data_IF_846933591610
#
_entry.id   IF_846933591610
#
_cell.length_a   1.000
_cell.length_b   1.000
_cell.length_c   1.000
_cell.angle_alpha   90.00
_cell.angle_beta   90.00
_cell.angle_gamma   90.00
#
_symmetry.space_group_name_H-M   'P 1'
#
loop_
_entity.id
_entity.type
_entity.pdbx_description
1 polymer ?
#
# COMPACT_ATOMS: atom_id res chain seq x y z
N UNK A 1 -0.97 -13.25 -9.38
CA UNK A 1 -2.55 -13.57 -9.14
C UNK A 1 -3.96 -13.08 -10.09
N UNK A 2 -4.66 -13.65 -9.91
CA UNK A 2 -5.76 -13.19 -10.47
C UNK A 2 -6.60 -12.01 -9.34
N UNK A 3 -7.04 -11.13 -10.67
CA UNK A 3 -7.51 -9.51 -10.19
C UNK A 3 -9.06 -10.27 -8.96
N UNK A 4 -9.13 -9.71 -7.75
CA UNK A 4 -10.49 -9.49 -7.30
C UNK A 4 -11.22 -9.01 -7.32
N UNK A 5 -12.83 -9.14 -6.82
CA UNK A 5 -13.58 -8.36 -6.92
C UNK A 5 -14.64 -8.48 -5.67
N UNK A 6 -14.64 -7.96 -5.27
CA UNK A 6 -15.05 -7.24 -3.80
C UNK A 6 -16.78 -6.66 -3.54
N UNK A 7 -17.34 -7.51 -3.23
CA UNK A 7 -19.12 -6.24 -3.22
C UNK A 7 -18.61 -5.90 -1.47
N UNK A 8 -19.02 -3.98 -1.83
CA UNK A 8 -18.87 -3.75 -0.48
C UNK A 8 -20.24 -3.00 -0.45
N UNK A 9 -20.92 -3.14 0.43
CA UNK A 9 -21.98 -2.56 1.11
C UNK A 9 -21.56 -2.20 2.59
N UNK A 10 -21.54 -1.16 2.59
CA UNK A 10 -20.92 -0.25 4.24
C UNK A 10 -21.84 1.01 4.23
N UNK A 11 -22.93 0.74 5.39
CA UNK A 11 -24.35 1.45 5.89
C UNK A 11 -23.79 2.21 7.01
N UNK A 12 -22.20 1.67 7.50
CA UNK A 12 -21.98 2.82 8.64
C UNK A 12 -21.67 3.96 7.97
N UNK A 13 -21.81 4.78 7.10
CA UNK A 13 -20.72 5.17 6.57
C UNK A 13 -22.19 6.14 5.94
N UNK A 14 -22.19 7.40 5.96
CA UNK A 14 -23.57 8.77 5.47
C UNK A 14 -22.92 9.24 4.25
N UNK A 15 -23.11 9.51 2.91
CA UNK A 15 -24.40 8.41 2.38
C UNK A 15 -23.55 6.73 2.44
N UNK A 16 -24.19 5.61 1.99
CA UNK A 16 -23.45 3.88 2.55
C UNK A 16 -23.16 3.77 0.89
N UNK A 17 -21.80 3.13 1.68
CA UNK A 17 -20.98 2.83 0.04
C UNK A 17 -21.21 1.72 -0.30
N UNK A 18 -22.08 1.47 -1.56
CA UNK A 18 -22.27 0.42 -2.05
C UNK A 18 -21.42 0.30 -3.49
N UNK A 19 -20.84 -1.01 -3.61
CA UNK A 19 -20.72 -0.82 -4.85
C UNK A 19 -19.63 -2.09 -4.97
N UNK A 20 -18.85 -2.18 -6.40
CA UNK A 20 -17.55 -2.90 -5.82
C UNK A 20 -16.07 -3.00 -6.40
N UNK A 21 -15.52 -3.13 -5.29
CA UNK A 21 -13.77 -2.86 -5.09
C UNK A 21 -13.56 -3.94 -6.23
N UNK A 22 -12.67 -3.78 -7.13
CA UNK A 22 -11.47 -4.99 -7.60
C UNK A 22 -10.32 -4.50 -7.25
N UNK A 23 -9.71 -5.60 -6.75
CA UNK A 23 -8.17 -5.41 -6.57
C UNK A 23 -7.26 -5.96 -7.55
N UNK A 24 -6.46 -4.99 -8.18
CA UNK A 24 -5.81 -5.35 -8.67
C UNK A 24 -3.94 -5.66 -8.91
N UNK A 25 -3.37 -6.80 -9.13
CA UNK A 25 -1.49 -6.98 -8.77
C UNK A 25 -0.97 -6.36 -9.54
N UNK A 26 -1.50 -4.93 -10.00
CA UNK A 26 -0.21 -3.87 -11.01
C UNK A 26 -0.54 -2.90 -10.05
N UNK A 27 0.55 -1.84 -10.64
CA UNK A 27 0.52 -0.75 -10.48
C UNK A 27 -0.42 0.38 -11.30
N UNK A 28 -1.32 1.42 -10.91
CA UNK A 28 -2.22 2.04 -11.53
C UNK A 28 -1.38 2.86 -12.91
N UNK A 29 -1.89 3.17 -13.92
CA UNK A 29 -1.32 3.77 -15.18
C UNK A 29 -0.66 5.58 -14.24
N UNK A 30 0.33 5.92 -14.54
CA UNK A 30 0.58 7.13 -14.66
C UNK A 30 -0.15 8.32 -14.19
N UNK A 31 -1.70 8.65 -14.91
CA UNK A 31 -2.38 9.29 -14.49
C UNK A 31 -2.87 9.30 -13.29
N UNK A 32 -3.37 7.82 -13.05
CA UNK A 32 -4.34 6.98 -11.87
C UNK A 32 -3.02 7.68 -10.37
N UNK A 33 -1.85 6.89 -10.95
CA UNK A 33 -0.81 7.20 -10.18
C UNK A 33 -0.94 8.49 -9.17
N UNK A 34 -0.79 9.71 -10.37
CA UNK A 34 -0.67 10.97 -9.97
C UNK A 34 -1.84 11.68 -9.76
N UNK A 35 -3.07 11.44 -9.73
CA UNK A 35 -4.66 11.78 -9.18
C UNK A 35 -4.67 10.98 -7.56
N UNK A 36 -4.01 9.39 -7.39
CA UNK A 36 -3.69 9.39 -5.93
C UNK A 36 -3.45 10.09 -5.14
N UNK A 37 -2.02 10.48 -5.54
CA UNK A 37 -1.01 11.14 -4.96
C UNK A 37 -1.25 12.46 -4.86
N UNK A 38 -2.01 13.24 -6.15
CA UNK A 38 -2.20 14.56 -5.47
C UNK A 38 -3.68 14.72 -4.55
N UNK A 39 -4.21 13.75 -4.12
CA UNK A 39 -5.75 13.49 -3.25
C UNK A 39 -4.79 13.56 -1.98
N UNK A 40 -3.77 13.54 -1.45
CA UNK A 40 -3.40 13.27 -0.32
C UNK A 40 -1.91 14.36 0.04
N UNK A 41 -1.99 15.19 -1.11
CA UNK A 41 -1.31 16.27 -1.39
C UNK A 41 0.48 15.77 -1.26
N UNK A 42 0.56 14.68 -2.09
CA UNK A 42 2.00 13.92 -2.44
C UNK A 42 2.27 14.03 -3.82
N UNK A 43 3.52 14.46 -3.96
CA UNK A 43 3.71 15.02 -5.73
C UNK A 43 5.01 13.92 -5.98
N UNK A 44 5.05 13.69 -7.13
CA UNK A 44 5.60 12.41 -7.77
C UNK A 44 5.87 12.93 -9.32
N UNK A 45 6.92 13.22 -10.02
CA UNK A 45 6.93 13.38 -11.25
C UNK A 45 6.56 12.17 -12.10
N UNK A 46 6.71 12.35 -13.55
CA UNK A 46 6.09 11.41 -14.31
C UNK A 46 7.14 10.36 -14.24
N UNK A 47 8.28 11.05 -14.57
CA UNK A 47 9.72 9.87 -14.59
C UNK A 47 10.02 9.23 -13.46
N UNK A 48 9.78 9.70 -12.43
CA UNK A 48 9.35 8.63 -11.20
C UNK A 48 8.55 7.47 -10.58
N UNK A 49 7.30 8.10 -11.39
CA UNK A 49 6.33 7.09 -11.26
C UNK A 49 6.89 5.99 -12.40
N UNK A 50 7.48 6.24 -13.84
CA UNK A 50 7.91 5.22 -14.49
C UNK A 50 8.84 4.05 -13.73
N UNK A 51 9.87 4.53 -12.85
CA UNK A 51 11.07 4.18 -12.37
C UNK A 51 10.30 3.30 -10.89
N UNK A 52 9.30 3.67 -10.32
CA UNK A 52 8.39 3.27 -10.13
C UNK A 52 7.62 1.94 -10.22
N UNK A 53 7.55 1.91 -11.26
CA UNK A 53 6.39 1.01 -12.16
C UNK A 53 7.59 -0.31 -12.56
N UNK A 54 8.73 0.05 -12.92
CA UNK A 54 10.08 -0.74 -13.43
C UNK A 54 10.67 -1.31 -12.47
N UNK A 55 10.78 -1.01 -11.41
CA UNK A 55 11.28 -1.45 -10.06
C UNK A 55 10.14 -1.48 -8.66
N UNK A 56 9.40 -1.95 -9.00
CA UNK A 56 7.76 -2.42 -7.79
C UNK A 56 7.81 -4.36 -8.12
N UNK A 57 8.47 -4.93 -6.96
CA UNK A 57 8.65 -6.12 -7.04
C UNK A 57 7.06 -7.04 -7.13
N UNK A 58 6.61 -5.61 -6.30
CA UNK A 58 5.07 -6.11 -6.15
C UNK A 58 4.03 -5.05 -6.05
N UNK A 59 2.83 -4.95 -6.67
CA UNK A 59 2.04 -4.25 -6.33
C UNK A 59 0.43 -3.98 -6.35
N UNK A 60 -0.12 -3.69 -5.20
CA UNK A 60 -1.67 -3.61 -5.40
C UNK A 60 -1.93 -2.57 -5.53
N UNK A 61 -3.70 -2.46 -6.09
CA UNK A 61 -4.16 -1.21 -6.75
C UNK A 61 -5.53 -1.39 -6.56
N UNK A 62 -6.12 -0.43 -5.74
CA UNK A 62 -7.71 -1.12 -5.37
C UNK A 62 -8.89 0.15 -6.34
N UNK A 63 -9.44 -0.63 -6.59
CA UNK A 63 -10.89 0.09 -8.07
C UNK A 63 -11.67 0.12 -7.49
N UNK A 64 -12.73 1.39 -7.33
CA UNK A 64 -14.24 1.28 -6.63
C UNK A 64 -15.03 1.99 -7.42
N UNK A 65 -15.80 1.40 -8.06
CA UNK A 65 -16.97 1.79 -9.40
C UNK A 65 -15.85 1.66 -10.57
N UNK A 66 -14.58 0.95 -10.91
CA UNK A 66 -13.90 1.57 -12.09
C UNK A 66 -13.03 2.43 -11.68
N UNK A 67 -13.20 3.33 -10.60
CA UNK A 67 -12.16 4.17 -10.09
C UNK A 67 -11.42 3.92 -9.34
N UNK A 68 -9.61 4.35 -9.40
CA UNK A 68 -8.87 3.97 -8.58
C UNK A 68 -8.68 4.98 -7.31
N UNK A 69 -8.85 4.33 -5.90
CA UNK A 69 -9.24 4.90 -4.82
C UNK A 69 -7.54 4.34 -4.04
N UNK A 70 -6.77 3.28 -4.25
CA UNK A 70 -5.90 2.90 -3.55
C UNK A 70 -4.71 2.21 -3.69
N UNK A 71 -3.72 2.14 -3.40
CA UNK A 71 -2.24 1.87 -4.12
C UNK A 71 -1.62 1.07 -2.82
N UNK A 72 -0.61 0.41 -2.85
CA UNK A 72 0.39 -0.14 -2.13
C UNK A 72 1.82 -0.40 -3.09
N UNK A 73 2.62 -0.88 -2.58
CA UNK A 73 3.78 -1.37 -3.63
C UNK A 73 4.99 -1.94 -2.85
N UNK A 74 5.60 -2.84 -3.28
CA UNK A 74 6.53 -3.11 -2.75
C UNK A 74 7.83 -3.35 -3.57
N UNK A 75 9.28 -3.12 -3.04
CA UNK A 75 10.71 -3.34 -3.86
C UNK A 75 11.02 -4.60 -2.95
N UNK A 76 12.24 -5.18 -3.81
CA UNK A 76 12.78 -5.65 -2.53
C UNK A 76 13.77 -6.66 -3.80
N UNK A 77 14.74 -7.26 -3.58
CA UNK A 77 15.58 -8.20 -3.88
C UNK A 77 15.44 -9.22 -4.20
N UNK A 78 14.95 -10.48 -3.45
CA UNK A 78 14.81 -11.43 -2.81
C UNK A 78 14.85 -11.37 -1.28
N UNK A 79 15.53 -10.90 -0.63
CA UNK A 79 15.72 -11.62 0.84
C UNK A 79 15.25 -9.85 1.44
N UNK A 80 15.54 -9.01 0.88
CA UNK A 80 14.88 -8.02 2.10
C UNK A 80 13.66 -7.12 0.83
N UNK A 81 12.70 -6.99 1.11
CA UNK A 81 11.60 -5.88 1.02
C UNK A 81 11.17 -4.92 1.91
N UNK A 82 10.56 -3.81 0.78
CA UNK A 82 10.40 -2.79 1.77
C UNK A 82 9.13 -2.24 1.18
N UNK A 83 7.63 -1.96 1.52
CA UNK A 83 6.58 -1.26 1.20
C UNK A 83 6.50 0.47 1.28
N UNK A 84 6.26 0.53 -0.29
CA UNK A 84 6.25 1.59 -0.35
C UNK A 84 4.96 2.20 -0.89
N UNK A 85 4.50 3.61 -0.72
CA UNK A 85 3.36 4.25 -1.48
C UNK A 85 1.86 3.50 -1.01
N UNK A 86 1.86 3.16 0.44
CA UNK A 86 0.18 2.78 0.98
C UNK A 86 -0.45 3.92 0.75
N UNK A 87 -0.88 4.13 -0.30
CA UNK A 87 -1.89 5.73 -0.11
C UNK A 87 -3.50 4.89 -0.55
N UNK A 88 -4.27 6.04 0.27
CA UNK A 88 -5.56 6.12 -0.26
C UNK A 88 -6.13 6.96 -0.83
N UNK A 89 -7.26 7.45 -1.86
CA UNK A 89 -7.79 8.61 -1.85
C UNK A 89 -8.53 9.45 -0.82
N UNK A 90 -7.94 10.56 -0.43
CA UNK A 90 -8.94 11.04 0.75
C UNK A 90 -10.65 10.93 0.33
N UNK A 91 -11.17 11.21 -0.02
CA UNK A 91 -12.54 10.84 0.13
C UNK A 91 -13.25 9.06 0.41
N UNK A 92 -12.13 8.25 -0.06
CA UNK A 92 -12.43 6.96 0.29
C UNK A 92 -11.43 6.22 2.05
N UNK A 93 -10.50 7.52 2.89
CA UNK A 93 -10.19 6.93 3.41
C UNK A 93 -10.89 6.65 4.96
N UNK A 94 -10.38 5.53 5.81
CA UNK A 94 -11.25 5.42 6.86
C UNK A 94 -12.59 4.28 6.32
N UNK A 95 -12.52 3.86 5.10
CA UNK A 95 -13.70 2.72 4.89
C UNK A 95 -12.80 1.17 4.74
N UNK A 96 -11.57 0.99 5.32
CA UNK A 96 -10.76 -0.06 5.85
C UNK A 96 -10.02 -0.25 3.96
N UNK A 97 -10.04 0.21 3.14
CA UNK A 97 -8.80 0.06 1.80
C UNK A 97 -7.81 0.37 2.15
N UNK A 98 -7.08 0.81 3.07
CA UNK A 98 -5.57 0.50 3.25
C UNK A 98 -5.64 -0.53 4.02
N UNK A 99 -6.28 -1.40 4.71
CA UNK A 99 -6.44 -2.66 5.41
C UNK A 99 -6.05 -3.50 4.46
N UNK A 100 -7.46 -3.92 3.38
CA UNK A 100 -7.23 -4.61 1.86
C UNK A 100 -5.58 -4.19 1.21
N UNK A 101 -5.43 -3.36 0.88
CA UNK A 101 -3.57 -3.05 0.50
C UNK A 101 -2.74 -3.76 1.22
N UNK A 102 -2.81 -3.70 2.82
CA UNK A 102 -1.91 -4.28 3.52
C UNK A 102 -2.15 -5.68 3.60
N UNK A 103 -2.99 -6.11 3.62
CA UNK A 103 -3.67 -7.44 3.85
C UNK A 103 -3.24 -8.07 2.40
N UNK A 104 -3.24 -7.89 1.09
CA UNK A 104 -3.17 -8.57 0.02
C UNK A 104 -1.31 -8.43 -0.39
N UNK A 105 -0.80 -7.53 0.08
CA UNK A 105 0.95 -7.21 0.20
C UNK A 105 1.40 -8.31 1.44
N UNK A 106 1.19 -8.30 2.43
CA UNK A 106 1.63 -9.23 3.49
C UNK A 106 0.73 -10.90 2.90
N UNK A 107 -0.12 -11.08 2.30
CA UNK A 107 -0.68 -12.78 2.25
C UNK A 107 0.71 -13.04 0.69
N UNK A 108 0.60 -11.77 0.00
CA UNK A 108 2.02 -11.98 -1.23
C UNK A 108 3.26 -12.43 -0.71
N UNK A 109 3.50 -11.85 0.61
CA UNK A 109 4.86 -11.86 1.11
C UNK A 109 4.65 -13.28 1.85
N UNK A 110 3.84 -13.28 2.74
CA UNK A 110 3.38 -14.89 2.81
C UNK A 110 3.89 -16.37 1.83
N UNK A 111 3.79 -15.98 0.88
CA UNK A 111 3.36 -17.13 -0.67
C UNK A 111 5.09 -17.35 -0.65
N UNK A 112 5.59 -16.39 -0.43
CA UNK A 112 7.63 -16.06 -1.08
C UNK A 112 8.13 -15.91 0.19
N UNK A 113 8.06 -16.20 1.51
CA UNK A 113 9.13 -15.86 2.14
C UNK A 113 9.59 -17.18 2.47
N UNK A 114 11.15 -17.06 3.38
CA UNK A 114 11.75 -17.91 3.71
C UNK A 114 12.41 -17.67 4.81
N UNK A 115 13.12 -18.28 5.45
CA UNK A 115 13.60 -17.78 6.93
C UNK A 115 14.84 -16.61 6.44
N UNK A 116 15.23 -16.47 5.39
CA UNK A 116 16.22 -15.33 5.26
C UNK A 116 15.52 -14.57 4.25
N UNK A 117 14.16 -14.34 4.61
CA UNK A 117 13.39 -13.24 4.12
C UNK A 117 12.46 -11.78 5.17
N UNK A 118 13.08 -10.96 4.68
CA UNK A 118 12.97 -9.80 5.70
C UNK A 118 11.69 -8.88 5.34
N UNK A 119 10.25 -8.21 5.55
CA UNK A 119 9.48 -7.07 5.19
C UNK A 119 9.52 -5.56 6.02
N UNK A 120 10.04 -5.06 5.22
CA UNK A 120 10.30 -3.65 6.22
C UNK A 120 8.85 -2.61 5.84
N UNK A 121 8.90 -1.62 6.19
CA UNK A 121 8.29 -0.49 5.97
C UNK A 121 8.88 1.07 6.82
N UNK A 122 8.49 2.19 6.17
CA UNK A 122 9.01 3.57 6.99
C UNK A 122 7.97 4.13 7.22
N UNK A 123 7.18 3.67 8.26
CA UNK A 123 5.43 4.86 8.80
C UNK A 123 5.53 6.31 8.85
N UNK A 124 4.29 6.66 8.02
CA UNK A 124 4.54 8.41 8.14
C UNK A 124 4.31 8.77 10.07
N UNK A 125 4.87 9.23 10.13
CA UNK A 125 4.24 9.91 11.41
C UNK A 125 2.99 9.97 11.81
N UNK A 126 2.78 9.29 13.10
CA UNK A 126 1.52 8.74 13.37
C UNK A 126 0.66 7.78 12.80
N UNK A 127 1.10 6.94 11.99
CA UNK A 127 0.55 5.95 11.19
C UNK A 127 1.10 4.50 12.23
N UNK A 128 1.83 4.45 12.77
CA UNK A 128 2.61 3.41 13.39
C UNK A 128 1.76 2.58 13.86
N UNK A 129 0.22 2.78 14.82
CA UNK A 129 -0.57 2.08 15.25
C UNK A 129 -1.26 1.21 13.88
N UNK A 130 -1.22 1.65 12.88
CA UNK A 130 -2.30 1.48 12.19
C UNK A 130 -1.26 -0.07 11.52
N UNK A 131 -0.21 0.00 11.26
CA UNK A 131 0.77 -1.18 11.38
C UNK A 131 0.82 -2.19 12.02
N UNK A 132 1.14 -1.51 13.38
CA UNK A 132 0.95 -2.67 14.35
C UNK A 132 -0.33 -3.64 14.33
N UNK A 133 -1.02 -3.26 13.88
CA UNK A 133 -2.53 -4.14 14.21
C UNK A 133 -2.80 -5.43 13.03
N UNK A 134 -1.53 -5.25 12.08
CA UNK A 134 -0.62 -6.27 11.09
C UNK A 134 0.98 -7.12 11.46
N UNK A 135 1.11 -6.86 13.05
CA UNK A 135 2.25 -7.60 13.36
C UNK A 135 3.23 -6.61 13.26
N UNK A 136 3.77 -5.54 12.16
CA UNK A 136 4.98 -4.96 12.57
C UNK A 136 5.06 -4.34 14.03
N UNK A 137 6.25 -4.18 14.23
CA UNK A 137 7.25 -3.60 15.28
C UNK A 137 7.90 -2.82 15.09
N UNK A 138 7.28 -1.44 15.57
CA UNK A 138 8.03 -0.19 15.93
C UNK A 138 10.06 -0.31 15.94
N UNK A 139 10.60 0.25 15.73
CA UNK A 139 12.30 0.58 15.85
C UNK A 139 12.87 1.70 16.21
N UNK A 140 13.32 1.78 16.93
CA UNK A 140 14.07 0.90 17.76
C UNK A 140 13.20 -0.32 18.91
N UNK A 141 14.09 -1.68 18.76
CA UNK A 141 13.56 -2.12 20.24
C UNK A 141 14.51 -2.85 20.85
N UNK A 142 14.25 -3.98 21.66
CA UNK A 142 15.17 -4.85 22.27
C UNK A 142 16.02 -5.87 21.44
N UNK A 143 15.65 -5.64 20.09
CA UNK A 143 16.44 -6.88 18.74
C UNK A 143 17.13 -5.94 18.18
N UNK A 144 16.87 -4.43 17.46
CA UNK A 144 16.79 -3.85 16.45
C UNK A 144 16.77 -2.59 16.64
N UNK A 145 17.79 -1.90 16.14
CA UNK A 145 18.07 -0.46 16.39
C UNK A 145 17.13 0.56 15.03
N UNK A 146 17.47 1.98 15.97
CA UNK A 146 16.20 2.72 14.65
C UNK A 146 16.78 2.31 13.28
N UNK A 147 15.65 2.97 12.24
CA UNK A 147 16.20 2.68 11.12
C UNK A 147 16.49 4.22 10.95
N UNK A 148 17.87 4.25 9.91
CA UNK A 148 18.30 5.39 9.32
C UNK A 148 17.77 5.84 8.10
N UNK A 149 17.87 7.33 8.17
CA UNK A 149 17.72 7.63 6.48
C UNK A 149 18.88 9.06 6.73
N UNK A 150 19.42 8.95 5.22
CA UNK A 150 20.58 9.88 5.57
C UNK A 150 20.06 11.13 4.45
N UNK A 151 20.94 12.28 5.22
CA UNK A 151 20.25 13.77 5.07
C UNK A 151 21.54 14.41 4.70
N UNK A 152 21.45 15.34 3.58
CA UNK A 152 22.51 16.33 3.16
C UNK A 152 22.60 17.78 4.06
#
# INVERSE_FOLDING_TARGET
MKDKKIVIHNDKVSPALVGTLVVKYTLPNNIEFTRLFESVEWERTPSRINLNRKHSTFAVSLYFNNEIVGMGRVCGDGSYFTIYDIVVHKDYQKLGFGSIILTEIIDWYKSIKDDDTYLYLGASKGKEKFYEKFGFKSRPNDDVGAGMKWYE
#
